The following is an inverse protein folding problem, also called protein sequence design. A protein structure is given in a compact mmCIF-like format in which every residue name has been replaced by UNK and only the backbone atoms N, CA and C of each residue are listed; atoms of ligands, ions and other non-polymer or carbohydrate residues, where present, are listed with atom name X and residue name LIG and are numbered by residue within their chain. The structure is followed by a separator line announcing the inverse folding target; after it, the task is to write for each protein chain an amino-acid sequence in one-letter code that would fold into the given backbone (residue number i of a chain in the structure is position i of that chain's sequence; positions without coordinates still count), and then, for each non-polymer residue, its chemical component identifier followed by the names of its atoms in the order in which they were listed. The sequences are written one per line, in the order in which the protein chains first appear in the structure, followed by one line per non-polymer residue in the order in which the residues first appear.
data_IF_665336319115
#
_entry.id   IF_665336319115
#
_cell.length_a   1.000
_cell.length_b   1.000
_cell.length_c   1.000
_cell.angle_alpha   90.00
_cell.angle_beta   90.00
_cell.angle_gamma   90.00
#
_symmetry.space_group_name_H-M   'P 1'
#
loop_
_entity.id
_entity.type
_entity.pdbx_description
1 polymer ?
#
# COMPACT_ATOMS: atom_id res chain seq x y z
N UNK A 1 6.26 20.87 -22.27
CA UNK A 1 5.71 19.47 -22.15
C UNK A 1 7.12 18.76 -21.85
N UNK A 2 6.70 17.80 -20.44
CA UNK A 2 7.13 17.09 -20.20
C UNK A 2 7.40 15.58 -21.22
N UNK A 3 8.24 15.73 -21.86
CA UNK A 3 8.06 14.03 -23.11
C UNK A 3 8.59 13.01 -22.12
N UNK A 4 6.68 12.23 -21.39
CA UNK A 4 7.81 10.92 -20.87
C UNK A 4 8.09 9.77 -21.66
N UNK A 5 8.99 9.51 -22.08
CA UNK A 5 9.83 8.15 -22.56
C UNK A 5 9.25 7.27 -21.57
N UNK A 6 8.47 6.34 -22.47
CA UNK A 6 8.30 5.11 -21.96
C UNK A 6 9.19 3.91 -22.14
N UNK A 7 10.08 4.09 -21.21
CA UNK A 7 11.35 3.23 -21.21
C UNK A 7 10.93 1.69 -20.82
N UNK A 8 10.68 0.75 -21.97
CA UNK A 8 10.08 -0.80 -21.71
C UNK A 8 11.31 -1.68 -21.37
N UNK A 9 11.91 -1.78 -19.96
CA UNK A 9 12.53 -2.37 -19.47
C UNK A 9 12.71 -4.11 -19.50
N UNK A 10 13.71 -5.06 -19.47
CA UNK A 10 13.14 -6.49 -20.00
C UNK A 10 13.75 -6.80 -19.16
N UNK A 11 13.53 -7.93 -18.19
CA UNK A 11 14.01 -8.77 -17.22
C UNK A 11 14.18 -10.08 -17.73
N UNK A 12 15.16 -10.95 -17.56
CA UNK A 12 15.48 -11.74 -17.99
C UNK A 12 16.07 -13.17 -16.72
N UNK A 13 15.32 -13.58 -16.29
CA UNK A 13 15.58 -15.20 -15.14
C UNK A 13 15.77 -16.05 -15.75
N UNK A 14 16.46 -17.02 -14.72
CA UNK A 14 16.80 -18.33 -14.88
C UNK A 14 16.45 -18.92 -13.94
N UNK A 15 15.41 -20.15 -13.81
CA UNK A 15 14.71 -20.03 -12.77
C UNK A 15 15.13 -22.18 -13.27
N UNK A 16 15.82 -22.77 -11.79
CA UNK A 16 15.45 -24.26 -12.11
C UNK A 16 13.81 -24.58 -12.52
N UNK A 17 13.72 -25.93 -13.15
CA UNK A 17 12.09 -26.91 -13.00
C UNK A 17 11.78 -26.59 -11.35
N UNK A 18 11.84 -27.26 -10.22
CA UNK A 18 11.12 -26.51 -9.10
C UNK A 18 11.05 -25.50 -8.90
N UNK A 19 11.87 -24.66 -8.93
CA UNK A 19 11.10 -22.96 -8.51
C UNK A 19 10.23 -22.64 -9.31
N UNK A 20 10.05 -22.53 -10.85
CA UNK A 20 9.84 -22.27 -11.89
C UNK A 20 7.72 -23.38 -11.51
N UNK A 21 7.97 -24.30 -11.24
CA UNK A 21 6.83 -25.17 -11.12
C UNK A 21 6.22 -24.77 -9.58
N UNK A 22 6.67 -24.06 -8.18
CA UNK A 22 6.58 -23.58 -6.91
C UNK A 22 6.02 -22.61 -7.56
N UNK A 23 6.32 -21.26 -8.01
CA UNK A 23 6.04 -20.28 -8.32
C UNK A 23 4.62 -20.64 -9.44
N UNK A 24 4.64 -20.76 -10.45
CA UNK A 24 3.63 -21.14 -10.87
C UNK A 24 1.83 -21.60 -10.06
N UNK A 25 2.53 -22.57 -9.01
CA UNK A 25 1.26 -23.27 -8.15
C UNK A 25 0.65 -22.05 -7.49
N UNK A 26 1.67 -21.36 -6.93
CA UNK A 26 1.33 -19.96 -6.17
C UNK A 26 0.91 -19.06 -7.05
N UNK A 27 1.16 -18.91 -8.30
CA UNK A 27 0.52 -17.65 -9.56
C UNK A 27 -1.26 -18.38 -9.85
N UNK A 28 -0.97 -19.50 -9.99
CA UNK A 28 -2.30 -20.12 -10.54
C UNK A 28 -3.83 -19.91 -9.07
N UNK A 29 -3.49 -19.41 -8.11
CA UNK A 29 -3.96 -18.90 -7.12
C UNK A 29 -4.60 -17.86 -7.45
N UNK A 30 -4.24 -16.59 -8.09
CA UNK A 30 -4.43 -15.56 -8.57
C UNK A 30 -4.93 -15.41 -9.78
N UNK A 31 -5.12 -16.56 -10.63
CA UNK A 31 -5.03 -16.67 -12.12
C UNK A 31 -4.11 -16.05 -12.97
N UNK A 32 -2.79 -16.26 -12.23
CA UNK A 32 -1.67 -15.63 -13.10
C UNK A 32 -1.42 -16.11 -13.55
N UNK A 33 -0.46 -15.54 -14.72
CA UNK A 33 0.68 -16.42 -15.75
C UNK A 33 2.05 -16.58 -15.02
N UNK A 34 2.96 -17.42 -15.19
CA UNK A 34 4.21 -16.89 -14.00
C UNK A 34 5.02 -15.40 -14.36
N UNK A 35 4.85 -14.71 -15.64
CA UNK A 35 5.50 -13.81 -16.04
C UNK A 35 4.69 -12.11 -14.98
N UNK A 36 3.46 -12.63 -15.02
CA UNK A 36 2.35 -11.37 -14.29
C UNK A 36 2.90 -11.86 -12.53
N UNK A 37 2.71 -12.94 -12.21
CA UNK A 37 3.81 -13.22 -10.86
C UNK A 37 4.78 -12.71 -10.56
N UNK A 38 5.46 -13.05 -12.03
CA UNK A 38 6.86 -12.38 -10.67
C UNK A 38 7.11 -10.98 -11.13
N UNK A 39 6.29 -10.45 -12.27
CA UNK A 39 5.98 -8.76 -12.19
C UNK A 39 5.52 -8.36 -10.57
N UNK A 40 4.31 -8.76 -10.03
CA UNK A 40 3.66 -8.44 -9.11
C UNK A 40 4.57 -8.98 -8.30
N UNK A 41 5.52 -9.69 -7.59
CA UNK A 41 6.34 -10.15 -6.43
C UNK A 41 7.24 -9.48 -6.57
N UNK A 42 8.23 -8.36 -8.11
CA UNK A 42 8.65 -7.19 -7.52
C UNK A 42 8.24 -6.19 -7.36
N UNK A 43 6.86 -5.74 -7.70
CA UNK A 43 6.35 -4.65 -7.68
C UNK A 43 5.66 -4.93 -5.91
N UNK A 44 5.56 -5.87 -5.18
CA UNK A 44 5.66 -6.16 -3.98
C UNK A 44 6.58 -6.10 -3.14
N UNK A 45 8.12 -6.39 -3.60
CA UNK A 45 8.79 -6.61 -2.59
C UNK A 45 9.95 -4.69 -2.87
N UNK A 46 9.36 -3.83 -4.44
CA UNK A 46 9.80 -2.87 -4.25
C UNK A 46 8.78 -2.12 -3.20
N UNK A 47 7.55 -2.03 -3.48
CA UNK A 47 6.60 -1.60 -2.60
C UNK A 47 7.20 -1.55 -0.86
N UNK A 48 7.34 -2.72 -0.42
CA UNK A 48 7.92 -2.94 0.87
C UNK A 48 9.64 -1.78 1.07
N UNK A 49 10.45 -2.06 -0.28
CA UNK A 49 11.48 -1.15 0.51
C UNK A 49 11.18 0.47 -0.03
N UNK A 50 10.04 0.87 -0.52
CA UNK A 50 9.76 2.18 -0.68
C UNK A 50 9.24 2.68 0.52
N UNK A 51 8.08 2.27 0.85
CA UNK A 51 7.88 2.20 2.68
C UNK A 51 8.31 2.73 3.81
N UNK A 52 9.24 1.88 3.25
CA UNK A 52 10.49 2.58 4.25
C UNK A 52 10.71 3.55 4.52
N UNK A 53 10.56 4.83 3.44
CA UNK A 53 11.22 5.83 3.37
C UNK A 53 10.00 6.43 2.54
N UNK A 54 8.48 6.57 2.95
CA UNK A 54 7.22 7.34 2.47
C UNK A 54 7.90 9.06 2.22
N UNK A 55 7.95 9.81 1.82
CA UNK A 55 8.09 11.00 1.33
C UNK A 55 7.39 11.43 2.99
N UNK A 56 7.75 12.13 3.85
CA UNK A 56 6.79 12.41 4.88
C UNK A 56 6.74 14.38 4.07
N UNK A 57 5.84 14.88 3.88
CA UNK A 57 5.41 16.52 3.19
C UNK A 57 4.84 16.81 4.73
N UNK A 58 5.48 18.18 5.32
CA UNK A 58 5.24 19.09 5.69
C UNK A 58 3.70 19.16 6.16
N UNK A 59 3.10 19.29 7.03
CA UNK A 59 1.63 19.77 7.20
C UNK A 59 1.93 21.73 7.05
N UNK A 60 0.33 21.51 6.40
CA UNK A 60 0.56 22.81 6.31
C UNK A 60 -0.24 23.19 7.77
N UNK A 61 -0.11 24.33 8.43
CA UNK A 61 -0.33 25.44 9.20
C UNK A 61 -1.94 25.13 9.77
N UNK A 62 -2.49 25.00 8.21
CA UNK A 62 -4.11 24.87 9.07
C UNK A 62 -4.39 23.36 9.08
N UNK A 63 -3.52 22.56 8.46
CA UNK A 63 -4.13 21.05 8.84
C UNK A 63 -3.06 21.11 10.47
N UNK A 64 -2.07 21.15 10.73
CA UNK A 64 -1.73 21.59 11.94
C UNK A 64 -2.19 21.91 13.23
N UNK A 65 -3.12 23.06 13.07
CA UNK A 65 -4.43 23.12 13.87
C UNK A 65 -5.40 22.88 13.98
N UNK A 66 -5.78 21.94 12.84
CA UNK A 66 -7.08 21.18 13.19
C UNK A 66 -6.79 19.98 13.91
N UNK A 67 -5.63 19.54 13.64
CA UNK A 67 -4.96 18.06 14.33
C UNK A 67 -4.95 18.00 15.49
N UNK A 68 -4.27 19.80 16.25
CA UNK A 68 -4.20 20.32 17.67
C UNK A 68 -5.95 20.51 18.23
N UNK A 69 -6.67 21.13 17.36
CA UNK A 69 -8.00 21.03 17.79
C UNK A 69 -9.00 19.53 18.14
N UNK A 70 -8.65 18.26 17.47
CA UNK A 70 -8.94 17.10 17.22
C UNK A 70 -8.21 16.36 18.28
N UNK A 71 -7.20 16.32 18.73
CA UNK A 71 -6.48 15.70 19.80
C UNK A 71 -7.06 16.67 20.69
N UNK A 72 -7.34 17.66 21.24
CA UNK A 72 -7.65 18.51 22.45
C UNK A 72 -9.23 17.67 22.32
N UNK A 73 -10.44 17.49 21.55
CA UNK A 73 -11.06 17.45 21.57
C UNK A 73 -11.28 15.68 21.52
N UNK A 74 -10.57 14.95 21.30
CA UNK A 74 -9.98 13.67 21.97
C UNK A 74 -9.78 13.86 23.55
N UNK A 75 -8.74 14.24 23.74
CA UNK A 75 -8.52 14.24 25.43
C UNK A 75 -9.66 14.87 26.14
N UNK A 76 -10.60 15.65 25.39
CA UNK A 76 -11.61 15.75 26.46
C UNK A 76 -12.95 15.14 26.46
N UNK A 77 -13.09 13.94 25.12
CA UNK A 77 -13.95 13.19 25.73
C UNK A 77 -14.79 13.29 24.84
N UNK A 78 -14.72 14.41 23.97
CA UNK A 78 -16.03 15.01 23.11
C UNK A 78 -15.77 13.93 21.67
N UNK A 79 -14.65 13.44 21.38
CA UNK A 79 -14.35 12.01 20.33
C UNK A 79 -13.90 11.15 20.90
N UNK A 80 -14.89 9.72 20.20
CA UNK A 80 -14.17 8.50 20.96
C UNK A 80 -14.13 7.54 19.70
N UNK A 81 -13.29 6.73 19.63
CA UNK A 81 -13.14 5.39 18.79
C UNK A 81 -14.39 4.53 18.45
N UNK A 82 -14.64 4.81 17.22
CA UNK A 82 -15.81 3.64 16.74
C UNK A 82 -14.41 2.23 16.57
N UNK A 83 -15.05 0.96 17.11
CA UNK A 83 -14.50 -0.47 17.02
C UNK A 83 -15.49 -1.02 16.42
N UNK A 84 -16.58 -0.98 15.72
CA UNK A 84 -17.13 -1.56 14.41
C UNK A 84 -18.17 -0.34 13.81
N UNK A 85 -18.82 -0.46 12.99
CA UNK A 85 -20.01 0.47 12.20
C UNK A 85 -21.53 0.40 12.54
N UNK A 86 -21.11 -1.10 13.50
CA UNK A 86 -22.64 -1.07 14.78
C UNK A 86 -22.70 -0.12 15.65
N UNK A 87 -21.26 0.62 16.25
CA UNK A 87 -21.25 1.28 17.08
C UNK A 87 -21.81 2.75 16.84
N UNK A 88 -22.42 2.94 15.20
CA UNK A 88 -23.08 4.27 15.21
C UNK A 88 -24.55 4.02 15.65
N UNK A 89 -24.88 2.93 15.06
CA UNK A 89 -26.22 2.83 15.51
C UNK A 89 -27.04 3.37 17.00
N UNK A 90 -25.72 2.99 18.03
CA UNK A 90 -26.30 3.72 19.38
C UNK A 90 -26.66 5.33 19.57
N UNK A 91 -25.80 5.96 18.59
CA UNK A 91 -25.76 7.53 18.65
C UNK A 91 -26.63 8.10 17.36
N UNK A 92 -27.15 7.62 16.80
CA UNK A 92 -28.43 8.16 15.77
C UNK A 92 -29.55 7.97 16.59
#
# INVERSE_FOLDING_TARGET
MSNYNLTMTKIQLTLTKPEASILQTKADVFGYDLSRYVKFLISKAVEQSILSDVPTFKASAKLEKRVAEAMEEYNAGRSFELKSLDDLDKYV
#
